data_IF_690445309289
#
_entry.id   IF_690445309289
#
_cell.length_a   1.000
_cell.length_b   1.000
_cell.length_c   1.000
_cell.angle_alpha   90.00
_cell.angle_beta   90.00
_cell.angle_gamma   90.00
#
_symmetry.space_group_name_H-M   'P 1'
#
loop_
_entity.id
_entity.type
_entity.pdbx_description
1 polymer ?
#
# COMPACT_ATOMS: atom_id res chain seq x y z
N UNK A 1 2.94 4.80 -9.61
CA UNK A 1 4.29 5.34 -8.74
C UNK A 1 4.03 6.66 -8.46
N UNK A 2 3.53 7.73 -9.48
CA UNK A 2 2.83 9.21 -8.42
C UNK A 2 1.87 9.36 -7.85
N UNK A 3 1.33 8.39 -7.35
CA UNK A 3 -0.23 8.04 -6.58
C UNK A 3 0.69 8.18 -5.38
N UNK A 4 1.91 8.21 -5.03
CA UNK A 4 2.39 8.26 -4.19
C UNK A 4 3.15 9.15 -3.64
N UNK A 5 3.89 10.02 -4.76
CA UNK A 5 4.38 11.43 -4.47
C UNK A 5 4.31 12.22 -3.80
N UNK A 6 2.48 12.48 -3.33
CA UNK A 6 1.81 13.36 -2.47
C UNK A 6 0.20 13.08 -2.83
N UNK A 7 -0.47 14.01 -1.83
CA UNK A 7 -1.78 14.39 -2.11
C UNK A 7 -2.22 14.78 -3.11
N UNK A 8 -3.04 14.86 -3.87
CA UNK A 8 -3.56 15.32 -5.16
C UNK A 8 -5.36 16.02 -4.57
N UNK A 9 -5.82 17.01 -4.34
CA UNK A 9 -6.91 17.21 -4.05
C UNK A 9 -7.09 18.48 -4.11
N UNK A 10 -8.38 19.06 -4.78
CA UNK A 10 -8.37 20.78 -5.49
C UNK A 10 -8.71 21.41 -4.28
N UNK A 11 -9.15 20.94 -3.11
CA UNK A 11 -9.76 21.49 -1.85
C UNK A 11 -8.46 21.83 -0.70
N UNK A 12 -7.54 21.51 -1.14
CA UNK A 12 -6.24 20.82 -0.17
C UNK A 12 -5.26 22.15 -0.60
N UNK A 13 -5.52 23.47 -0.12
CA UNK A 13 -4.66 24.09 -0.62
C UNK A 13 -2.83 24.54 -0.73
N UNK A 14 -2.76 24.46 0.45
CA UNK A 14 -1.55 23.76 1.62
C UNK A 14 -0.96 23.36 1.48
N UNK A 15 -1.33 22.60 0.53
CA UNK A 15 -0.40 20.98 0.17
C UNK A 15 0.35 21.28 -1.05
N UNK A 16 1.64 21.26 -0.81
CA UNK A 16 2.99 21.51 -1.82
C UNK A 16 3.93 20.17 -1.91
N UNK A 17 3.20 19.17 -2.72
CA UNK A 17 4.14 18.17 -3.68
C UNK A 17 4.11 17.68 -4.55
N UNK A 18 5.14 17.00 -5.22
CA UNK A 18 5.31 16.85 -6.34
C UNK A 18 3.92 15.92 -7.23
N UNK A 19 3.31 15.59 -6.48
CA UNK A 19 1.91 15.06 -7.37
C UNK A 19 1.04 16.65 -7.37
N UNK A 20 0.64 17.20 -6.63
CA UNK A 20 0.15 18.16 -7.08
C UNK A 20 0.51 18.75 -7.42
N UNK A 21 1.92 19.57 -7.65
CA UNK A 21 2.65 19.95 -8.69
C UNK A 21 2.55 19.54 -10.19
N UNK A 22 2.02 18.32 -10.55
CA UNK A 22 2.24 17.40 -11.93
C UNK A 22 3.16 17.56 -12.13
N UNK A 23 4.47 16.60 -11.51
CA UNK A 23 5.70 16.48 -11.12
C UNK A 23 6.15 15.05 -11.21
N UNK A 24 6.75 14.39 -11.94
CA UNK A 24 7.06 12.81 -12.46
C UNK A 24 8.13 12.47 -10.64
N UNK A 25 8.45 11.57 -10.69
CA UNK A 25 10.03 11.08 -9.99
C UNK A 25 10.86 12.08 -10.31
N UNK A 26 11.24 12.47 -8.66
CA UNK A 26 12.52 13.51 -8.58
C UNK A 26 13.61 13.03 -8.13
N UNK A 27 13.80 11.79 -8.48
CA UNK A 27 15.72 11.52 -8.16
C UNK A 27 15.65 9.97 -8.23
N UNK A 28 16.93 9.89 -8.76
CA UNK A 28 17.39 8.16 -9.10
C UNK A 28 18.63 8.00 -8.62
N UNK A 29 18.86 6.80 -7.87
CA UNK A 29 20.76 6.85 -7.66
C UNK A 29 21.06 5.37 -8.62
N UNK A 30 22.03 6.43 -9.95
CA UNK A 30 22.37 5.91 -10.84
C UNK A 30 23.72 4.89 -10.75
N UNK A 31 23.22 3.66 -11.50
CA UNK A 31 24.29 2.80 -11.50
C UNK A 31 25.07 3.21 -11.79
N UNK A 32 25.19 3.31 -13.48
CA UNK A 32 26.67 3.33 -14.70
C UNK A 32 25.87 4.36 -16.08
N UNK A 33 26.09 4.39 -16.63
CA UNK A 33 25.84 5.56 -17.93
C UNK A 33 27.00 4.94 -19.21
N UNK A 34 26.61 4.93 -20.32
CA UNK A 34 27.85 4.38 -20.97
C UNK A 34 27.17 5.23 -22.47
N UNK A 35 27.94 4.90 -23.44
CA UNK A 35 27.60 5.25 -24.92
C UNK A 35 27.87 4.02 -25.90
N UNK A 36 26.45 3.35 -26.76
CA UNK A 36 27.12 2.45 -27.46
C UNK A 36 26.63 2.87 -28.87
N UNK A 37 26.44 2.38 -29.98
CA UNK A 37 26.30 2.99 -31.24
C UNK A 37 25.68 4.35 -31.49
N UNK A 38 26.42 5.50 -30.69
CA UNK A 38 25.66 6.79 -30.64
C UNK A 38 24.55 6.91 -29.76
N UNK A 39 23.73 6.16 -28.82
CA UNK A 39 23.45 6.26 -27.97
C UNK A 39 23.98 5.42 -26.24
N UNK A 40 23.42 6.91 -25.81
CA UNK A 40 23.31 7.06 -24.48
C UNK A 40 22.34 6.00 -23.69
N UNK A 41 22.89 4.89 -23.17
CA UNK A 41 22.50 3.92 -22.04
C UNK A 41 22.48 3.94 -20.82
N UNK A 42 21.93 4.07 -20.03
CA UNK A 42 21.78 4.37 -18.61
C UNK A 42 21.05 2.97 -17.66
N UNK A 43 21.35 3.20 -16.79
CA UNK A 43 20.61 2.12 -15.52
C UNK A 43 20.48 2.94 -14.04
N UNK A 44 19.45 2.65 -13.39
CA UNK A 44 19.29 3.45 -11.85
C UNK A 44 18.10 2.87 -11.28
N UNK A 45 18.38 2.55 -10.08
CA UNK A 45 17.57 2.41 -8.74
C UNK A 45 16.61 3.92 -8.78
N UNK A 46 15.20 3.54 -8.99
CA UNK A 46 14.57 4.95 -8.35
C UNK A 46 14.85 5.36 -6.96
N UNK A 47 15.05 6.44 -6.35
CA UNK A 47 14.90 6.78 -5.49
C UNK A 47 13.29 7.02 -4.35
N UNK A 48 13.19 6.17 -3.64
CA UNK A 48 12.24 6.16 -2.72
C UNK A 48 11.32 7.62 -2.15
N UNK A 49 10.46 8.00 -3.07
CA UNK A 49 9.91 9.28 -3.04
C UNK A 49 8.40 9.23 -2.42
N UNK A 50 8.33 10.02 -1.35
CA UNK A 50 6.32 10.18 -0.85
C UNK A 50 6.37 11.24 -0.10
N UNK A 51 4.95 11.63 -0.13
CA UNK A 51 4.43 12.43 1.05
C UNK A 51 4.41 12.19 2.31
N UNK A 52 4.71 13.57 3.27
CA UNK A 52 4.41 13.73 4.65
C UNK A 52 3.93 14.47 4.98
N UNK A 53 3.25 14.70 5.90
CA UNK A 53 2.52 15.75 6.88
C UNK A 53 3.47 16.54 7.47
N UNK A 54 2.90 17.51 7.15
CA UNK A 54 3.58 18.72 7.88
C UNK A 54 2.56 19.67 9.14
N UNK A 55 1.12 18.90 9.17
CA UNK A 55 0.54 19.92 10.28
C UNK A 55 1.33 19.74 11.52
N UNK A 56 1.61 20.25 12.09
CA UNK A 56 1.70 20.25 14.03
C UNK A 56 1.25 20.14 14.42
N UNK A 57 -0.07 18.90 14.87
CA UNK A 57 -0.44 18.64 15.97
C UNK A 57 0.20 18.80 17.88
N UNK A 58 -0.27 19.76 18.43
CA UNK A 58 0.50 20.03 19.51
C UNK A 58 -0.72 18.54 20.81
N UNK A 59 -0.89 17.83 20.61
CA UNK A 59 -1.72 16.54 21.21
C UNK A 59 -1.83 15.55 20.39
N UNK A 60 -0.52 15.02 20.13
CA UNK A 60 -0.43 13.52 19.44
C UNK A 60 0.62 12.95 20.07
N UNK A 61 0.13 11.68 21.12
CA UNK A 61 1.52 10.66 20.82
C UNK A 61 2.39 10.64 19.89
N UNK A 62 3.34 10.88 19.63
CA UNK A 62 4.48 11.01 18.48
C UNK A 62 4.36 10.31 17.38
N UNK A 63 3.59 10.53 16.74
CA UNK A 63 3.23 9.82 15.16
C UNK A 63 3.67 10.67 14.14
N UNK A 64 5.39 10.93 13.95
CA UNK A 64 5.80 10.74 12.63
C UNK A 64 5.26 9.89 12.17
N UNK A 65 4.14 9.51 11.62
CA UNK A 65 3.15 8.53 10.21
C UNK A 65 3.60 9.24 8.99
N UNK A 66 5.20 8.57 8.76
CA UNK A 66 5.57 8.68 7.42
C UNK A 66 4.01 8.07 6.68
N UNK A 67 3.69 8.45 5.06
CA UNK A 67 2.75 8.10 4.74
C UNK A 67 2.72 6.48 3.64
N UNK A 68 3.75 5.72 3.90
CA UNK A 68 4.19 4.79 2.77
C UNK A 68 3.37 3.27 3.04
N UNK A 69 2.27 3.24 2.23
CA UNK A 69 1.37 2.00 1.71
C UNK A 69 2.50 0.78 1.38
N UNK A 70 2.74 -0.33 1.45
CA UNK A 70 3.80 -1.11 0.94
C UNK A 70 2.73 -1.49 -0.80
N UNK A 71 2.90 -1.01 -1.86
CA UNK A 71 2.47 -1.42 -2.78
C UNK A 71 2.93 -2.88 -3.49
N UNK A 72 2.57 -3.72 -2.95
CA UNK A 72 2.97 -5.32 -3.53
C UNK A 72 1.49 -5.89 -4.17
N UNK A 73 1.98 -6.64 -5.62
CA UNK A 73 0.72 -7.00 -6.26
C UNK A 73 -0.27 -8.20 -4.85
N UNK A 74 -1.62 -7.98 -5.21
CA UNK A 74 -2.32 -9.11 -4.59
C UNK A 74 -2.23 -10.08 -4.99
N UNK A 75 -2.95 -11.56 -4.26
CA UNK A 75 -3.13 -12.33 -5.21
C UNK A 75 -3.36 -12.70 -6.40
N UNK A 76 -3.18 -12.83 -7.32
CA UNK A 76 -3.92 -12.75 -9.01
C UNK A 76 -2.95 -14.36 -9.72
N UNK A 77 -4.47 -14.68 -10.10
CA UNK A 77 -2.95 -15.73 -11.31
C UNK A 77 -2.79 -15.33 -12.70
N UNK A 78 -1.80 -15.78 -13.21
CA UNK A 78 -0.89 -15.80 -14.53
C UNK A 78 -0.63 -14.21 -15.15
N UNK A 79 0.81 -14.30 -15.58
CA UNK A 79 1.62 -13.18 -16.48
C UNK A 79 2.09 -12.16 -16.46
N UNK A 80 3.44 -11.66 -16.40
CA UNK A 80 3.92 -10.72 -15.89
C UNK A 80 2.98 -9.01 -15.89
N UNK A 81 2.18 -9.07 -16.95
CA UNK A 81 1.53 -7.65 -17.01
C UNK A 81 0.12 -7.69 -15.81
N UNK A 82 -0.36 -8.49 -16.10
CA UNK A 82 -1.41 -8.86 -15.15
C UNK A 82 -1.07 -8.63 -13.44
N UNK A 83 0.17 -9.16 -13.40
CA UNK A 83 0.73 -8.77 -11.78
C UNK A 83 1.19 -7.37 -11.64
N UNK A 84 1.61 -6.68 -12.69
CA UNK A 84 2.23 -5.39 -12.74
C UNK A 84 1.22 -4.07 -12.39
N UNK A 85 0.11 -4.44 -13.23
CA UNK A 85 -1.29 -3.67 -13.41
C UNK A 85 -2.07 -4.04 -12.68
N UNK A 86 -1.84 -4.67 -11.45
CA UNK A 86 -3.03 -4.81 -10.42
C UNK A 86 -3.19 -3.99 -9.49
N UNK A 87 -4.65 -3.71 -9.27
CA UNK A 87 -4.80 -2.20 -8.37
C UNK A 87 -4.66 -2.53 -6.66
N UNK A 88 -3.83 -3.67 -6.27
CA UNK A 88 -3.37 -3.57 -4.88
C UNK A 88 -2.78 -2.43 -4.30
N UNK A 89 -3.38 -1.37 -3.53
CA UNK A 89 -2.30 -0.61 -2.55
C UNK A 89 -2.08 0.75 -4.58
N UNK A 90 -2.81 0.87 -5.04
CA UNK A 90 -2.55 1.88 -6.38
C UNK A 90 -3.08 3.58 -5.52
N UNK A 91 -3.99 3.25 -4.88
CA UNK A 91 -4.08 4.81 -4.41
C UNK A 91 -4.17 4.52 -2.88
N UNK A 92 -3.76 3.53 -2.35
CA UNK A 92 -3.28 3.89 -0.29
C UNK A 92 -2.95 3.00 -0.13
N UNK A 93 -3.03 2.67 1.40
CA UNK A 93 -2.40 1.19 1.73
C UNK A 93 -3.28 0.38 1.49
N UNK A 94 -2.98 -1.42 0.91
CA UNK A 94 -4.29 -2.47 1.32
C UNK A 94 -3.37 -3.89 1.96
N UNK A 95 -2.11 -3.40 2.10
CA UNK A 95 -0.82 -4.74 2.70
C UNK A 95 -1.03 -4.38 3.98
N UNK A 96 -1.29 -5.78 4.66
CA UNK A 96 -1.09 -6.30 5.88
C UNK A 96 -0.63 -7.63 6.79
N UNK A 97 -0.55 -7.71 8.02
CA UNK A 97 -0.85 -9.35 8.09
C UNK A 97 -1.97 -9.78 8.24
N UNK A 98 -2.32 -10.89 7.66
CA UNK A 98 -3.46 -11.56 6.92
C UNK A 98 -3.04 -12.95 7.69
N UNK A 99 -4.43 -13.36 8.46
CA UNK A 99 -4.16 -14.72 8.77
C UNK A 99 -5.24 -15.47 7.96
N UNK A 100 -4.87 -16.91 7.45
CA UNK A 100 -5.19 -17.43 6.45
C UNK A 100 -5.33 -19.16 6.59
N UNK A 101 -6.61 -19.54 6.83
CA UNK A 101 -6.79 -20.70 7.93
C UNK A 101 -5.53 -20.79 8.98
N UNK A 102 -4.28 -21.79 8.25
CA UNK A 102 -3.22 -22.14 9.48
C UNK A 102 -1.93 -21.56 8.53
N UNK A 103 -2.26 -20.92 7.92
CA UNK A 103 -0.84 -19.69 7.55
C UNK A 103 -1.39 -18.43 7.28
N UNK A 104 0.02 -17.68 7.32
CA UNK A 104 -0.03 -15.73 7.20
C UNK A 104 0.39 -15.19 5.62
N UNK A 105 -0.26 -14.18 5.74
CA UNK A 105 0.41 -13.24 4.26
C UNK A 105 0.70 -12.15 4.84
N UNK A 106 1.50 -11.18 4.21
CA UNK A 106 1.53 -9.68 4.31
C UNK A 106 1.01 -9.16 3.14
N UNK A 107 0.04 -9.61 2.27
CA UNK A 107 -0.37 -9.64 1.21
C UNK A 107 -1.43 -9.41 0.62
N UNK A 108 -2.29 -8.43 0.85
CA UNK A 108 -3.96 -8.92 0.56
C UNK A 108 -4.48 -9.88 -0.45
N UNK A 109 -5.03 -10.87 0.40
CA UNK A 109 -5.98 -11.67 -0.06
C UNK A 109 -6.80 -11.54 -1.60
N UNK A 110 -7.25 -10.62 -1.42
CA UNK A 110 -8.79 -9.52 -2.81
C UNK A 110 -7.94 -8.44 -3.26
N UNK A 111 -7.85 -8.50 -4.72
CA UNK A 111 -7.51 -6.91 -5.29
C UNK A 111 -8.59 -6.89 -6.88
N UNK A 112 -8.45 -5.85 -7.34
CA UNK A 112 -9.29 -5.74 -8.67
C UNK A 112 -10.54 -5.50 -8.52
N UNK A 113 -11.17 -6.35 -9.44
CA UNK A 113 -12.87 -6.62 -9.41
C UNK A 113 -12.98 -8.27 -8.55
N UNK A 114 -12.71 -8.32 -7.42
CA UNK A 114 -12.30 -9.22 -6.98
C UNK A 114 -12.70 -9.17 -5.53
N UNK A 115 -13.57 -8.35 -5.49
CA UNK A 115 -14.20 -7.80 -3.88
C UNK A 115 -15.83 -8.34 -3.68
N UNK A 116 -16.36 -7.76 -2.85
CA UNK A 116 -17.44 -8.40 -2.44
C UNK A 116 -17.87 -9.66 -2.08
N UNK A 117 -19.05 -10.07 -1.11
CA UNK A 117 -19.45 -11.16 -1.29
C UNK A 117 -19.47 -12.34 -2.51
N UNK A 118 -19.84 -11.98 -3.53
CA UNK A 118 -19.41 -12.13 -4.86
C UNK A 118 -18.63 -12.28 -5.85
N UNK A 119 -17.22 -12.38 -5.40
CA UNK A 119 -16.22 -11.85 -6.02
C UNK A 119 -15.96 -10.40 -7.20
N UNK A 120 -16.89 -9.72 -7.26
CA UNK A 120 -17.45 -9.05 -8.68
C UNK A 120 -16.62 -8.11 -8.22
N UNK A 121 -16.88 -7.29 -7.40
CA UNK A 121 -16.71 -5.97 -7.02
C UNK A 121 -15.63 -5.21 -6.93
N UNK A 122 -15.00 -3.95 -7.01
CA UNK A 122 -13.75 -2.98 -7.20
C UNK A 122 -13.18 -3.38 -5.87
N UNK A 123 -12.32 -3.44 -5.42
CA UNK A 123 -11.49 -3.32 -3.95
C UNK A 123 -10.53 -1.99 -4.36
N UNK A 124 -11.55 -1.00 -3.41
CA UNK A 124 -11.19 0.48 -3.53
C UNK A 124 -10.15 0.92 -2.75
N UNK A 125 -9.09 1.17 -2.89
CA UNK A 125 -7.95 2.04 -2.10
C UNK A 125 -8.21 3.58 -2.10
N UNK A 126 -7.86 4.36 -1.26
CA UNK A 126 -7.77 5.54 -0.95
C UNK A 126 -6.56 6.23 -0.85
N UNK A 127 -5.79 7.70 -0.68
CA UNK A 127 -4.78 7.73 -0.13
C UNK A 127 -5.01 8.30 1.45
N UNK A 128 -4.17 8.58 2.10
CA UNK A 128 -4.21 8.39 3.66
C UNK A 128 -4.74 9.39 4.58
N UNK A 129 -5.50 10.19 3.68
CA UNK A 129 -5.70 11.67 4.46
C UNK A 129 -7.01 11.70 4.72
N UNK A 130 -7.83 11.63 5.69
CA UNK A 130 -9.04 11.44 5.99
C UNK A 130 -9.99 12.27 5.85
N UNK A 131 -11.58 12.00 4.67
CA UNK A 131 -11.78 12.53 4.13
C UNK A 131 -12.90 13.90 5.00
N UNK A 132 -12.91 14.07 5.78
CA UNK A 132 -12.80 15.75 6.76
C UNK A 132 -12.12 16.40 6.84
N UNK A 133 -11.02 16.10 6.61
CA UNK A 133 -9.59 16.25 6.96
C UNK A 133 -8.76 16.51 5.59
N UNK A 134 -9.22 16.82 4.17
CA UNK A 134 -8.96 16.83 2.71
C UNK A 134 -8.35 18.35 2.47
N UNK A 135 -9.32 19.09 3.16
CA UNK A 135 -9.38 20.74 2.96
C UNK A 135 -8.12 21.05 3.52
N UNK A 136 -7.62 20.82 4.42
CA UNK A 136 -6.78 21.21 5.87
C UNK A 136 -5.69 20.54 5.71
N UNK A 137 -5.69 19.46 4.51
CA UNK A 137 -3.91 18.90 4.47
C UNK A 137 -2.87 19.37 4.51
N UNK A 138 -2.10 19.21 4.75
CA UNK A 138 -0.26 20.11 4.30
C UNK A 138 0.72 18.61 4.49
N UNK A 139 0.58 18.36 3.04
CA UNK A 139 1.55 17.55 2.45
C UNK A 139 2.68 17.44 1.53
N UNK A 140 3.95 17.87 2.16
CA UNK A 140 5.35 18.04 1.04
C UNK A 140 5.33 16.78 0.99
N UNK A 141 6.50 17.41 0.28
CA UNK A 141 7.59 15.59 -0.37
C UNK A 141 8.60 15.47 0.29
N UNK A 142 9.14 14.26 0.26
CA UNK A 142 10.05 13.54 1.10
C UNK A 142 11.26 12.70 -0.01
N UNK A 143 12.06 12.89 -0.20
CA UNK A 143 13.16 11.51 -0.96
C UNK A 143 13.76 10.86 -0.08
N UNK A 144 13.76 9.99 -0.27
CA UNK A 144 14.73 8.85 0.64
C UNK A 144 16.23 8.65 0.22
N UNK A 145 17.02 8.36 0.81
CA UNK A 145 18.66 7.81 0.60
C UNK A 145 18.56 6.33 0.05
N UNK A 146 17.16 5.73 -0.40
CA UNK A 146 17.27 4.34 -0.81
C UNK A 146 16.37 3.95 -1.93
N UNK A 147 16.45 3.10 -2.55
CA UNK A 147 15.19 2.14 -3.65
C UNK A 147 14.26 1.97 -2.43
N UNK A 148 13.68 2.23 -1.28
CA UNK A 148 12.81 1.92 -0.35
C UNK A 148 11.71 3.34 -0.17
N UNK A 149 10.46 3.53 -0.76
CA UNK A 149 9.26 3.88 -0.23
C UNK A 149 9.06 4.11 1.21
N UNK A 150 9.31 2.95 2.08
CA UNK A 150 8.76 2.46 3.13
C UNK A 150 10.10 2.08 4.22
N UNK A 151 9.81 2.49 5.06
CA UNK A 151 11.42 2.52 6.22
C UNK A 151 10.10 1.73 7.39
N UNK A 152 9.18 1.70 7.41
CA UNK A 152 8.16 1.18 8.69
C UNK A 152 8.62 -0.26 9.36
N UNK A 153 8.99 -0.17 10.36
CA UNK A 153 9.36 -1.50 11.66
C UNK A 153 7.77 -2.12 11.49
N UNK A 154 7.52 -2.81 10.75
CA UNK A 154 6.55 -3.68 10.79
C UNK A 154 7.40 -5.29 10.72
N UNK A 155 8.01 -5.24 11.78
CA UNK A 155 8.70 -6.47 12.46
C UNK A 155 7.77 -7.82 12.39
N UNK A 156 7.64 -9.13 11.50
CA UNK A 156 7.10 -10.03 11.42
C UNK A 156 6.82 -10.79 12.37
N UNK A 157 6.60 -10.57 13.91
CA UNK A 157 6.07 -11.41 14.74
C UNK A 157 4.97 -12.57 13.85
N UNK A 158 5.14 -13.62 13.82
CA UNK A 158 3.95 -14.40 13.95
C UNK A 158 2.82 -14.24 14.77
N UNK A 159 1.94 -14.80 14.44
CA UNK A 159 0.53 -14.17 15.73
C UNK A 159 1.00 -15.37 16.48
N UNK A 160 1.60 -15.08 17.55
CA UNK A 160 1.17 -16.22 19.02
C UNK A 160 -0.25 -16.18 18.99
N UNK A 161 -0.61 -17.74 18.42
CA UNK A 161 -1.70 -18.38 18.47
C UNK A 161 -2.08 -18.89 19.95
N UNK A 162 -2.45 -18.24 20.42
CA UNK A 162 -2.90 -18.90 21.54
C UNK A 162 -3.97 -19.68 21.53
N UNK A 163 -3.70 -21.27 21.30
CA UNK A 163 -4.52 -22.33 21.68
C UNK A 163 -6.42 -22.62 22.12
N UNK A 164 -6.60 -21.35 21.92
CA UNK A 164 -8.28 -21.50 22.80
C UNK A 164 -9.42 -21.14 21.43
N UNK A 165 -9.00 -19.97 20.22
CA UNK A 165 -9.45 -19.55 19.29
C UNK A 165 -10.17 -20.59 18.23
N UNK A 166 -9.28 -21.92 18.44
CA UNK A 166 -9.72 -22.86 17.18
C UNK A 166 -10.91 -23.87 17.34
N UNK A 167 -11.42 -23.94 19.23
CA UNK A 167 -12.30 -24.49 19.35
C UNK A 167 -14.08 -24.18 18.53
N UNK A 168 -14.30 -22.95 18.83
CA UNK A 168 -15.39 -22.27 18.20
C UNK A 168 -15.74 -22.23 16.85
N UNK A 169 -14.45 -22.32 15.93
CA UNK A 169 -14.85 -22.70 14.37
C UNK A 169 -14.88 -24.00 14.49
N UNK A 170 -14.74 -24.64 14.82
CA UNK A 170 -15.36 -26.45 14.78
C UNK A 170 -16.53 -26.81 14.92
N UNK A 171 -16.60 -26.33 16.07
CA UNK A 171 -18.53 -26.76 16.59
C UNK A 171 -19.09 -26.02 15.80
N UNK A 172 -18.99 -24.48 15.13
CA UNK A 172 -20.08 -24.07 14.54
C UNK A 172 -20.29 -25.01 12.69
N UNK A 173 -18.94 -25.24 12.42
CA UNK A 173 -19.21 -26.30 11.00
C UNK A 173 -19.63 -27.25 11.26
N UNK A 174 -19.58 -28.05 12.67
CA UNK A 174 -20.65 -29.18 12.47
C UNK A 174 -21.87 -29.16 12.95
N UNK A 175 -22.45 -28.24 13.06
CA UNK A 175 -23.72 -27.55 13.44
C UNK A 175 -24.44 -27.30 11.89
N UNK A 176 -23.58 -26.67 10.56
CA UNK A 176 -24.03 -25.96 9.43
C UNK A 176 -24.35 -28.02 8.87
N UNK A 177 -23.49 -28.77 8.41
CA UNK A 177 -23.64 -29.95 8.39
C UNK A 177 -24.88 -31.05 8.19
N UNK A 178 -25.19 -30.65 9.95
CA UNK A 178 -26.19 -31.41 10.24
C UNK A 178 -27.41 -31.13 9.84
N UNK A 179 -27.53 -30.16 9.38
CA UNK A 179 -29.24 -29.45 9.01
C UNK A 179 -28.74 -29.37 7.35
N UNK A 180 -28.04 -29.57 6.95
CA UNK A 180 -28.23 -30.00 5.49
C UNK A 180 -28.25 -31.19 5.06
N UNK A 181 -28.49 -32.65 5.96
CA UNK A 181 -29.00 -33.65 5.71
C UNK A 181 -30.23 -34.20 5.97
N UNK A 182 -30.97 -33.48 6.71
CA UNK A 182 -32.34 -33.54 6.33
C UNK A 182 -33.04 -33.34 5.72
#
# INVERSE_FOLDING_TARGET
MENQLGFNETSATDSHNFKKALLHQPAYLISGLDVVADHLVFAAFRAGAVGYDMRLIRTLRPTTKRSPGRPRPGWTVLGGKALVENTAGLNGPINGLFTLLDTFAYVTPVSGMKGGSKNTEAVQTTYPVKSDQKASAKIASLINASPLNSYGDKKSHPPKVKGRQLQNIFDDWKLTKAVSLM
#
